data_IF_935072179786
#
_entry.id   IF_935072179786
#
_cell.length_a   1.000
_cell.length_b   1.000
_cell.length_c   1.000
_cell.angle_alpha   90.00
_cell.angle_beta   90.00
_cell.angle_gamma   90.00
#
_symmetry.space_group_name_H-M   'P 1'
#
loop_
_entity.id
_entity.type
_entity.pdbx_description
1 polymer ?
#
# COMPACT_ATOMS: atom_id res chain seq x y z
N UNK A 1 40.89 9.09 3.62
CA UNK A 1 40.93 9.01 5.59
C UNK A 1 39.62 10.76 5.73
N UNK A 2 38.79 10.32 5.78
CA UNK A 2 38.16 9.90 7.00
C UNK A 2 37.12 8.89 6.65
N UNK A 3 36.92 7.37 7.30
CA UNK A 3 35.65 6.87 6.93
C UNK A 3 34.82 7.46 8.58
N UNK A 4 33.84 7.61 8.90
CA UNK A 4 32.80 7.57 10.09
C UNK A 4 32.00 6.62 10.27
N UNK A 5 31.89 6.05 11.33
CA UNK A 5 31.52 4.76 11.38
C UNK A 5 29.68 5.16 11.47
N UNK A 6 28.50 4.59 11.21
CA UNK A 6 27.50 4.54 11.53
C UNK A 6 27.21 3.66 12.38
N UNK A 7 26.61 3.57 13.65
CA UNK A 7 26.05 2.66 14.79
C UNK A 7 25.01 2.35 14.18
N UNK A 8 25.38 0.68 14.27
CA UNK A 8 23.72 0.08 13.48
C UNK A 8 23.34 0.03 15.04
N UNK A 9 21.79 0.09 15.09
CA UNK A 9 20.89 -0.21 16.32
C UNK A 9 20.44 -1.82 15.92
N UNK A 10 21.60 -2.41 17.13
CA UNK A 10 21.46 -3.84 17.30
C UNK A 10 20.24 -4.59 17.47
N UNK A 11 20.10 -5.35 16.28
CA UNK A 11 19.58 -6.83 16.21
C UNK A 11 21.05 -7.85 15.09
N UNK A 12 21.17 -8.74 15.80
CA UNK A 12 22.41 -9.59 15.06
C UNK A 12 21.56 -10.37 14.56
N UNK A 13 20.95 -10.53 13.44
CA UNK A 13 20.62 -12.02 12.45
C UNK A 13 21.30 -12.28 12.15
N UNK A 14 21.81 -13.96 12.43
CA UNK A 14 22.80 -15.40 11.86
C UNK A 14 22.16 -15.43 10.24
N UNK A 15 23.21 -16.34 9.77
CA UNK A 15 22.78 -16.20 8.10
C UNK A 15 22.40 -17.84 7.87
N UNK A 16 21.55 -17.37 7.15
CA UNK A 16 20.27 -18.79 6.92
C UNK A 16 20.90 -20.32 7.04
N UNK A 17 20.58 -21.27 7.71
CA UNK A 17 20.81 -22.97 7.89
C UNK A 17 20.19 -23.23 7.14
N UNK A 18 20.47 -24.48 6.92
CA UNK A 18 20.28 -25.29 5.28
C UNK A 18 19.07 -26.59 5.70
N UNK A 19 18.98 -26.59 3.76
CA UNK A 19 17.60 -27.29 3.59
C UNK A 19 17.34 -28.65 4.67
N UNK A 20 16.04 -28.97 5.17
CA UNK A 20 16.11 -29.99 5.54
C UNK A 20 15.60 -31.42 4.26
N UNK A 21 16.26 -32.71 4.43
CA UNK A 21 15.99 -33.74 3.54
C UNK A 21 14.88 -34.21 3.62
N UNK A 22 14.45 -34.47 2.34
CA UNK A 22 13.32 -35.28 1.83
C UNK A 22 12.93 -36.48 2.80
N UNK A 23 11.40 -36.70 3.18
CA UNK A 23 10.97 -37.46 3.68
C UNK A 23 9.93 -38.17 2.95
N UNK A 24 10.20 -39.19 2.77
CA UNK A 24 9.02 -39.93 1.66
C UNK A 24 7.19 -39.20 1.85
N UNK A 25 6.84 -39.50 1.07
CA UNK A 25 5.35 -38.29 0.79
C UNK A 25 4.03 -40.02 0.91
N UNK A 26 3.15 -40.41 2.26
CA UNK A 26 2.38 -40.84 1.56
C UNK A 26 1.47 -40.39 1.02
N UNK A 27 0.79 -41.53 -0.10
CA UNK A 27 -0.06 -41.04 -1.31
C UNK A 27 -1.61 -40.48 -0.69
N UNK A 28 -1.93 -40.78 0.17
CA UNK A 28 -3.54 -41.36 1.07
C UNK A 28 -3.84 -40.31 1.62
N UNK A 29 -2.96 -38.94 1.76
CA UNK A 29 -3.59 -38.10 2.86
C UNK A 29 -4.69 -36.69 2.27
N UNK A 30 -5.20 -37.01 2.47
CA UNK A 30 -6.30 -35.90 1.72
C UNK A 30 -6.05 -34.66 3.33
N UNK A 31 -5.63 -33.47 2.27
CA UNK A 31 -5.68 -32.35 3.22
C UNK A 31 -7.17 -31.66 3.47
N UNK A 32 -7.74 -31.90 4.77
CA UNK A 32 -8.86 -31.29 5.12
C UNK A 32 -8.73 -29.73 4.77
N UNK A 33 -9.83 -29.51 4.18
CA UNK A 33 -10.16 -27.89 4.06
C UNK A 33 -10.17 -26.58 5.05
N UNK A 34 -9.28 -26.14 5.35
CA UNK A 34 -9.08 -25.38 6.66
C UNK A 34 -10.15 -24.27 5.97
N UNK A 35 -11.16 -24.11 5.77
CA UNK A 35 -11.85 -23.14 5.50
C UNK A 35 -12.47 -22.19 7.12
N UNK A 36 -11.50 -21.09 7.59
CA UNK A 36 -11.22 -20.87 8.51
C UNK A 36 -10.47 -19.30 8.71
N UNK A 37 -10.17 -18.84 7.49
CA UNK A 37 -9.46 -17.34 7.53
C UNK A 37 -10.46 -16.15 6.90
N UNK A 38 -11.58 -16.18 7.40
CA UNK A 38 -12.44 -15.12 7.32
C UNK A 38 -13.15 -14.35 8.22
N UNK A 39 -12.17 -14.51 9.48
CA UNK A 39 -12.98 -14.39 10.84
C UNK A 39 -12.28 -13.40 11.70
N UNK A 40 -11.76 -12.52 11.28
CA UNK A 40 -10.71 -11.27 11.78
C UNK A 40 -10.75 -10.12 10.99
N UNK A 41 -12.43 -9.91 10.13
CA UNK A 41 -12.10 -8.80 10.57
C UNK A 41 -12.06 -8.01 11.53
N UNK A 42 -10.88 -7.88 12.55
CA UNK A 42 -10.47 -7.44 13.71
C UNK A 42 -11.00 -5.87 13.07
N UNK A 43 -11.58 -5.16 14.24
CA UNK A 43 -12.02 -3.77 14.18
C UNK A 43 -10.63 -2.92 14.07
N UNK A 44 -9.10 -2.98 13.53
CA UNK A 44 -8.58 -2.35 13.60
C UNK A 44 -8.69 -0.77 13.30
N UNK A 45 -8.37 -0.36 14.60
CA UNK A 45 -8.49 1.27 14.81
C UNK A 45 -7.42 1.68 13.33
N UNK A 46 -7.59 2.85 13.16
CA UNK A 46 -7.15 3.72 12.12
C UNK A 46 -5.98 4.11 12.96
N UNK A 47 -4.93 4.23 11.64
CA UNK A 47 -3.45 4.34 12.42
C UNK A 47 -3.68 5.92 12.89
N UNK A 48 -3.01 6.35 13.85
CA UNK A 48 -3.28 7.73 14.38
C UNK A 48 -1.70 8.34 13.68
N UNK A 49 -1.73 9.20 13.15
CA UNK A 49 -0.26 9.86 13.19
C UNK A 49 -0.11 11.18 13.60
N UNK A 50 0.74 11.46 14.41
CA UNK A 50 1.24 12.56 15.37
C UNK A 50 2.68 12.98 15.05
N UNK A 51 3.45 14.02 15.53
CA UNK A 51 4.69 14.63 15.54
C UNK A 51 5.48 13.70 15.95
N UNK A 52 4.83 13.29 16.91
CA UNK A 52 6.10 12.10 17.00
C UNK A 52 5.73 10.52 16.70
N UNK A 53 5.15 9.75 15.94
CA UNK A 53 5.10 9.02 14.93
C UNK A 53 6.16 8.77 14.42
N UNK A 54 7.17 7.73 14.68
CA UNK A 54 7.82 7.35 14.04
C UNK A 54 7.99 6.75 12.52
N UNK A 55 8.49 7.44 11.71
CA UNK A 55 8.30 7.43 10.63
C UNK A 55 10.14 6.94 9.65
N UNK A 56 9.93 6.39 8.76
CA UNK A 56 11.49 6.14 7.62
C UNK A 56 11.45 7.77 7.51
N UNK A 57 12.70 8.18 6.88
CA UNK A 57 13.51 8.83 6.16
C UNK A 57 13.32 9.07 4.85
N UNK A 58 13.47 9.79 3.69
CA UNK A 58 13.45 9.77 2.42
C UNK A 58 14.56 8.49 1.86
N UNK A 59 15.71 8.86 2.91
CA UNK A 59 17.19 7.96 3.06
C UNK A 59 16.50 6.57 2.78
N UNK A 60 16.05 5.80 4.29
CA UNK A 60 15.65 5.01 4.47
C UNK A 60 14.30 4.49 3.47
N UNK A 61 13.41 5.05 2.92
CA UNK A 61 12.61 4.63 2.08
C UNK A 61 13.58 4.40 0.61
N UNK A 62 14.89 5.13 0.70
CA UNK A 62 15.47 4.80 -0.50
C UNK A 62 16.19 2.98 -0.13
N UNK A 63 16.54 3.04 0.68
CA UNK A 63 17.32 1.87 1.26
C UNK A 63 16.37 0.61 1.32
N UNK A 64 15.11 0.95 1.55
CA UNK A 64 13.80 -0.26 1.51
C UNK A 64 13.36 -0.47 0.27
N UNK A 65 13.46 0.54 -0.63
CA UNK A 65 13.62 -0.15 -2.02
C UNK A 65 14.36 -0.41 -2.59
N UNK A 66 15.93 -0.41 -2.16
CA UNK A 66 16.88 -1.53 -2.81
C UNK A 66 17.02 -2.69 -2.13
N UNK A 67 17.13 -2.81 -0.45
CA UNK A 67 16.58 -4.01 0.02
C UNK A 67 15.32 -4.65 -0.49
N UNK A 68 14.31 -4.42 -0.84
CA UNK A 68 13.13 -5.54 -1.12
C UNK A 68 12.99 -5.63 -2.68
N UNK A 69 14.07 -4.88 -3.55
CA UNK A 69 13.95 -4.91 -4.70
C UNK A 69 12.93 -4.62 -5.91
N UNK A 70 12.61 -3.47 -5.11
CA UNK A 70 11.42 -2.73 -5.40
C UNK A 70 11.46 -2.35 -7.26
N UNK A 71 10.89 -2.93 -8.28
CA UNK A 71 11.31 -2.33 -9.46
C UNK A 71 11.08 -0.66 -9.91
N UNK A 72 11.91 -0.28 -10.98
CA UNK A 72 12.08 1.43 -10.91
C UNK A 72 10.25 1.70 -11.81
N UNK A 73 9.98 1.01 -12.32
CA UNK A 73 8.42 1.28 -12.58
C UNK A 73 7.88 1.82 -11.46
N UNK A 74 7.73 0.69 -10.84
CA UNK A 74 7.10 0.49 -9.48
C UNK A 74 7.53 1.56 -8.67
N UNK A 75 8.56 2.59 -8.43
CA UNK A 75 9.23 3.63 -7.68
C UNK A 75 8.91 4.48 -8.29
N UNK A 76 8.89 4.54 -9.76
CA UNK A 76 7.94 5.50 -10.60
C UNK A 76 6.80 6.02 -10.50
N UNK A 77 5.77 4.99 -10.20
CA UNK A 77 4.56 4.91 -10.12
C UNK A 77 4.62 5.49 -8.57
N UNK A 78 5.16 5.26 -7.75
CA UNK A 78 4.98 5.20 -5.90
C UNK A 78 5.28 6.62 -5.87
N UNK A 79 6.18 7.44 -7.13
CA UNK A 79 6.58 8.83 -7.03
C UNK A 79 5.43 9.53 -7.09
N UNK A 80 4.36 9.67 -8.50
CA UNK A 80 3.54 10.05 -8.69
C UNK A 80 2.59 10.18 -7.81
N UNK A 81 2.21 8.68 -7.41
CA UNK A 81 1.37 8.41 -6.40
C UNK A 81 1.71 9.68 -5.04
N UNK A 82 2.73 10.09 -4.58
CA UNK A 82 3.30 10.93 -3.94
C UNK A 82 2.88 11.99 -4.32
N UNK A 83 2.60 12.41 -5.04
CA UNK A 83 2.92 13.96 -5.79
C UNK A 83 1.21 14.04 -5.56
N UNK A 84 0.40 13.23 -6.30
CA UNK A 84 -0.90 13.43 -5.80
C UNK A 84 -1.63 13.53 -4.72
N UNK A 85 -1.27 12.41 -4.63
CA UNK A 85 -1.31 12.32 -2.47
C UNK A 85 -1.32 13.31 -1.62
N UNK A 86 0.11 14.03 -2.04
CA UNK A 86 0.30 15.63 -1.34
C UNK A 86 -0.45 16.76 -1.75
N UNK A 87 -0.70 16.77 -3.03
CA UNK A 87 -1.60 17.81 -3.54
C UNK A 87 -2.72 17.53 -2.99
N UNK A 88 -3.88 16.49 -2.36
CA UNK A 88 -5.00 16.22 -1.76
C UNK A 88 -4.81 16.31 -0.33
N UNK A 89 -3.76 16.33 -0.10
CA UNK A 89 -3.03 16.44 1.30
C UNK A 89 -2.98 18.20 1.48
N UNK A 90 -3.31 18.64 0.75
CA UNK A 90 -2.50 20.21 0.64
C UNK A 90 -4.20 20.76 0.21
N UNK A 91 -4.97 20.11 -0.47
CA UNK A 91 -6.46 20.82 -0.45
C UNK A 91 -7.17 20.70 1.12
N UNK A 92 -7.32 19.17 1.12
CA UNK A 92 -7.57 18.69 2.67
C UNK A 92 -7.19 20.11 4.00
N UNK A 93 -6.01 20.51 3.94
CA UNK A 93 -5.66 21.50 4.40
C UNK A 93 -6.32 23.06 4.66
N UNK A 94 -6.81 23.64 3.39
CA UNK A 94 -7.38 24.32 3.08
C UNK A 94 -9.06 24.26 3.75
N UNK A 95 -9.24 23.60 4.00
CA UNK A 95 -10.78 23.33 4.34
C UNK A 95 -10.77 22.62 5.65
N UNK A 96 -9.55 22.59 6.55
CA UNK A 96 -9.11 22.54 7.93
C UNK A 96 -9.25 21.25 8.65
N UNK A 97 -9.18 19.93 7.21
CA UNK A 97 -8.87 18.65 7.68
C UNK A 97 -6.79 18.77 7.66
N UNK A 98 -6.54 18.08 8.77
CA UNK A 98 -4.57 18.41 8.79
C UNK A 98 -4.92 17.26 9.12
N UNK A 99 -4.01 16.81 7.76
CA UNK A 99 -2.95 15.16 7.56
C UNK A 99 -1.15 15.35 8.01
N UNK A 100 -0.60 14.52 8.75
CA UNK A 100 0.56 14.65 8.73
C UNK A 100 1.49 14.07 6.92
N UNK A 101 1.95 15.75 6.67
CA UNK A 101 2.43 14.89 4.90
C UNK A 101 3.43 14.21 4.79
N UNK A 102 4.40 13.93 6.00
CA UNK A 102 5.42 13.13 5.61
C UNK A 102 4.60 11.76 5.99
N UNK A 103 3.41 11.46 6.76
CA UNK A 103 2.88 10.30 6.93
C UNK A 103 2.77 9.87 5.59
N UNK A 104 1.78 10.76 5.00
CA UNK A 104 1.19 10.12 3.25
C UNK A 104 2.29 10.20 2.50
N UNK A 105 3.54 11.09 2.48
CA UNK A 105 4.62 10.77 1.74
C UNK A 105 5.38 9.50 1.36
N UNK A 106 5.81 9.40 2.94
CA UNK A 106 6.32 7.69 2.89
C UNK A 106 5.31 6.78 2.51
N UNK A 107 3.83 7.32 3.20
CA UNK A 107 2.94 5.90 2.85
C UNK A 107 2.91 5.47 1.28
N UNK A 108 2.68 6.72 0.37
CA UNK A 108 2.65 6.35 -0.78
C UNK A 108 3.62 5.97 -1.53
N UNK A 109 4.98 6.42 -1.23
CA UNK A 109 6.58 5.80 -1.73
C UNK A 109 6.79 4.37 -0.85
N UNK A 110 6.17 4.10 0.18
CA UNK A 110 6.07 2.75 0.62
C UNK A 110 5.01 1.63 0.21
N UNK A 111 3.71 2.09 -0.13
CA UNK A 111 2.72 1.15 -0.45
C UNK A 111 3.09 0.00 -1.01
N UNK A 112 3.60 -0.34 -2.70
CA UNK A 112 3.87 -1.17 -3.42
C UNK A 112 5.15 -1.85 -2.83
N UNK A 113 5.98 -1.69 -1.75
CA UNK A 113 7.31 -1.90 -1.30
C UNK A 113 7.52 -3.76 -1.19
N UNK A 114 6.39 -4.19 -1.04
CA UNK A 114 6.74 -6.21 -1.15
C UNK A 114 6.21 -6.43 -2.72
N UNK A 115 5.71 -5.47 -3.74
CA UNK A 115 5.16 -5.80 -5.10
C UNK A 115 6.06 -6.43 -5.79
N UNK A 116 7.36 -6.21 -5.57
CA UNK A 116 8.43 -7.28 -6.45
C UNK A 116 8.40 -8.90 -5.36
N UNK A 117 8.40 -8.86 -4.26
CA UNK A 117 8.49 -9.67 -3.11
C UNK A 117 7.59 -10.79 -3.28
N UNK A 118 6.33 -10.32 -4.10
CA UNK A 118 4.97 -10.87 -4.32
C UNK A 118 4.73 -11.31 -5.48
N UNK A 119 5.36 -11.13 -6.18
CA UNK A 119 5.53 -11.09 -8.21
C UNK A 119 5.80 -12.92 -8.33
N UNK A 120 4.60 -13.78 -9.15
CA UNK A 120 4.66 -15.40 -9.20
C UNK A 120 4.08 -15.80 -8.06
N UNK A 121 3.42 -15.12 -6.91
CA UNK A 121 3.02 -15.65 -5.91
C UNK A 121 1.51 -15.50 -5.56
N UNK A 122 0.65 -16.26 -4.88
CA UNK A 122 -0.57 -16.16 -4.50
C UNK A 122 -0.25 -15.27 -3.31
N UNK A 123 0.36 -14.59 -2.72
CA UNK A 123 0.59 -13.19 -1.52
C UNK A 123 0.07 -12.31 -2.24
N UNK A 124 -0.66 -11.52 -1.02
CA UNK A 124 -1.12 -10.01 -1.14
C UNK A 124 -0.05 -9.50 -0.83
N UNK A 125 0.39 -8.26 -1.73
CA UNK A 125 1.67 -7.47 -1.57
C UNK A 125 1.36 -6.31 -0.49
N UNK A 126 -0.19 -5.32 0.18
CA UNK A 126 -0.70 -5.19 1.10
C UNK A 126 -0.48 -5.95 2.17
N UNK A 127 -0.55 -6.73 2.54
CA UNK A 127 -0.95 -7.93 3.90
C UNK A 127 1.37 -7.85 4.03
N UNK A 128 2.14 -8.50 2.56
CA UNK A 128 3.36 -8.44 3.32
C UNK A 128 4.02 -6.98 2.98
N UNK A 129 3.22 -6.46 2.59
CA UNK A 129 4.16 -4.98 2.87
C UNK A 129 3.93 -4.46 4.20
N UNK A 130 2.54 -4.94 4.67
CA UNK A 130 2.05 -4.56 6.58
C UNK A 130 3.29 -5.16 7.41
N UNK A 131 3.70 -6.86 7.15
CA UNK A 131 3.99 -6.88 7.92
C UNK A 131 5.46 -6.24 7.57
N UNK A 132 6.17 -6.19 7.02
CA UNK A 132 7.97 -5.81 6.39
C UNK A 132 7.56 -4.35 7.19
N UNK A 133 6.70 -3.36 7.37
CA UNK A 133 6.75 -2.69 8.30
C UNK A 133 6.66 -2.63 9.61
N UNK A 134 5.57 -3.50 9.63
CA UNK A 134 5.50 -3.76 11.21
C UNK A 134 6.68 -4.66 12.15
N UNK A 135 7.36 -5.64 11.25
CA UNK A 135 8.92 -6.15 11.63
C UNK A 135 9.96 -5.08 11.67
N UNK A 136 9.79 -3.55 11.39
CA UNK A 136 10.78 -2.75 11.21
C UNK A 136 10.83 -1.69 12.10
N UNK A 137 9.87 -1.68 12.40
CA UNK A 137 8.87 -1.06 14.00
C UNK A 137 8.05 -0.11 13.55
N UNK A 138 7.52 0.36 12.31
CA UNK A 138 6.53 1.15 11.97
C UNK A 138 5.54 0.59 11.54
N UNK A 139 4.74 0.75 13.35
CA UNK A 139 2.95 -0.09 12.99
C UNK A 139 2.15 0.86 12.72
N UNK A 140 2.24 2.21 12.63
CA UNK A 140 1.26 3.23 12.13
C UNK A 140 1.86 3.27 10.19
N UNK A 141 2.85 3.30 9.52
CA UNK A 141 3.04 3.31 8.35
C UNK A 141 2.55 1.79 7.64
N UNK A 142 2.96 0.75 8.66
CA UNK A 142 2.27 -1.03 8.06
C UNK A 142 0.99 -0.85 8.11
N UNK A 143 0.25 -0.16 8.93
CA UNK A 143 -1.46 -0.01 8.80
C UNK A 143 -2.27 0.61 7.39
N UNK A 144 -1.42 1.52 7.50
CA UNK A 144 -1.94 2.48 6.12
C UNK A 144 -1.16 1.68 4.93
N UNK A 145 0.24 1.08 4.20
CA UNK A 145 -0.20 0.03 3.83
C UNK A 145 -0.67 -1.06 3.92
N UNK A 146 -1.29 -1.59 5.41
CA UNK A 146 -2.77 -3.02 4.64
C UNK A 146 -3.86 -2.71 4.46
N UNK A 147 -4.12 -1.32 4.53
CA UNK A 147 -5.41 -1.18 3.70
C UNK A 147 -5.43 -0.61 2.42
N UNK A 148 -3.95 0.22 1.64
CA UNK A 148 -3.94 0.52 0.47
C UNK A 148 -4.75 0.16 -0.68
N UNK A 149 -4.53 -1.38 -0.65
CA UNK A 149 -5.69 -2.24 -2.20
C UNK A 149 -6.89 -2.18 -1.66
N UNK A 150 -7.55 -2.42 0.18
CA UNK A 150 -8.57 -2.88 0.09
C UNK A 150 -8.58 -1.81 1.98
N UNK A 151 -9.42 -0.31 1.38
CA UNK A 151 -9.67 0.82 2.25
C UNK A 151 -11.20 -0.15 3.50
N UNK A 152 -11.25 -0.67 4.48
CA UNK A 152 -12.04 -0.69 5.02
C UNK A 152 -13.18 0.28 4.99
N UNK A 153 -14.85 -0.01 5.31
CA UNK A 153 -15.38 1.23 5.26
C UNK A 153 -16.56 0.99 6.09
N UNK A 154 -16.80 1.84 6.95
CA UNK A 154 -16.46 2.96 6.82
C UNK A 154 -14.94 3.42 7.37
N UNK A 155 -14.19 4.31 6.63
CA UNK A 155 -13.24 4.87 7.30
C UNK A 155 -13.03 6.41 7.23
N UNK A 156 -12.35 7.07 8.13
CA UNK A 156 -12.15 8.22 8.15
C UNK A 156 -11.28 8.67 7.09
N UNK A 157 -11.57 10.41 6.67
CA UNK A 157 -10.20 10.72 5.75
C UNK A 157 -9.48 10.66 6.44
N UNK A 158 -8.26 10.10 6.69
CA UNK A 158 -7.38 10.02 7.14
C UNK A 158 -6.16 10.07 6.05
N UNK A 159 -4.27 9.82 6.42
CA UNK A 159 -3.81 9.41 5.62
C UNK A 159 -3.71 8.10 4.70
N UNK A 160 -4.28 6.85 5.02
CA UNK A 160 -4.29 5.82 4.83
C UNK A 160 -5.70 6.27 3.40
N UNK A 161 -6.54 7.18 3.65
CA UNK A 161 -7.69 7.53 2.80
C UNK A 161 -6.96 7.63 1.68
N UNK A 162 -6.35 9.03 1.94
CA UNK A 162 -5.30 9.60 0.63
C UNK A 162 -4.75 8.91 0.11
N UNK A 163 -3.94 8.06 0.44
CA UNK A 163 -2.77 6.95 0.07
C UNK A 163 -3.87 6.18 -1.13
N UNK A 164 -4.59 5.46 -0.22
CA UNK A 164 -5.60 4.59 -1.25
C UNK A 164 -5.98 5.27 -2.32
N UNK A 165 -6.60 6.49 -2.55
CA UNK A 165 -7.26 7.32 -3.08
C UNK A 165 -6.19 7.23 -4.75
N UNK A 166 -5.05 7.67 -3.80
CA UNK A 166 -4.23 8.40 -4.99
C UNK A 166 -3.33 7.80 -5.76
N UNK A 167 -3.48 5.77 -5.26
CA UNK A 167 -2.82 4.77 -6.10
C UNK A 167 -3.99 4.35 -6.92
N UNK A 168 -5.56 4.75 -7.14
CA UNK A 168 -6.02 4.85 -7.87
C UNK A 168 -6.20 5.84 -9.39
N UNK A 169 -5.98 7.05 -8.86
CA UNK A 169 -5.46 8.23 -9.48
C UNK A 169 -4.14 7.64 -10.41
N UNK A 170 -3.28 6.70 -10.19
CA UNK A 170 -2.04 6.99 -11.27
C UNK A 170 -2.19 5.35 -11.71
N UNK A 171 -1.73 5.59 -12.62
CA UNK A 171 -1.40 4.33 -13.77
C UNK A 171 -0.36 4.42 -14.06
N UNK A 172 0.70 3.04 -14.53
CA UNK A 172 2.21 3.24 -14.43
C UNK A 172 2.56 4.99 -13.86
N UNK A 173 2.95 5.86 -14.39
CA UNK A 173 3.67 6.70 -14.00
C UNK A 173 2.37 8.01 -14.49
N UNK A 174 0.97 7.60 -14.97
CA UNK A 174 0.78 8.67 -15.70
C UNK A 174 -1.02 8.98 -14.35
N UNK A 175 -1.12 10.28 -13.96
CA UNK A 175 -2.30 10.29 -13.31
C UNK A 175 -3.33 9.98 -14.81
N UNK A 176 -4.49 9.53 -14.01
CA UNK A 176 -5.53 9.09 -14.77
C UNK A 176 -6.79 8.89 -14.35
N UNK A 177 -8.18 9.11 -15.22
CA UNK A 177 -9.48 8.71 -14.72
C UNK A 177 -9.80 7.72 -14.07
N UNK A 178 -10.33 7.45 -13.05
CA UNK A 178 -10.88 6.25 -12.47
C UNK A 178 -11.36 5.14 -13.24
N UNK A 179 -12.69 5.92 -14.29
CA UNK A 179 -12.52 5.28 -14.74
C UNK A 179 -11.63 4.38 -15.87
N UNK A 180 -11.10 5.28 -16.55
CA UNK A 180 -9.42 4.49 -17.14
C UNK A 180 -8.43 3.72 -16.24
N UNK A 181 -8.64 4.18 -15.27
CA UNK A 181 -7.90 3.02 -14.63
C UNK A 181 -8.37 1.81 -14.43
N UNK A 182 -9.83 1.44 -13.85
CA UNK A 182 -10.38 0.09 -13.40
C UNK A 182 -10.52 0.03 -15.02
N UNK A 183 -10.73 0.36 -16.09
CA UNK A 183 -10.63 -0.02 -17.39
C UNK A 183 -9.46 -0.95 -18.24
N UNK A 184 -8.42 -0.54 -17.49
CA UNK A 184 -7.07 -0.61 -17.95
C UNK A 184 -7.16 -1.95 -16.89
N UNK A 185 -7.31 -1.93 -15.91
CA UNK A 185 -7.33 -3.00 -14.40
C UNK A 185 -8.08 -4.44 -15.61
N UNK A 186 -9.13 -4.08 -15.60
CA UNK A 186 -9.95 -5.18 -16.35
C UNK A 186 -9.69 -5.88 -17.56
N UNK A 187 -9.18 -5.20 -18.57
CA UNK A 187 -8.48 -5.65 -18.97
C UNK A 187 -7.11 -6.34 -19.46
N UNK A 188 -6.08 -6.12 -18.56
CA UNK A 188 -5.55 -6.86 -18.06
C UNK A 188 -5.40 -7.98 -17.02
N UNK A 189 -6.12 -7.85 -16.11
CA UNK A 189 -6.31 -8.59 -15.30
C UNK A 189 -7.26 -9.30 -14.97
N UNK A 190 -8.30 -8.44 -15.51
CA UNK A 190 -9.61 -9.52 -15.88
C UNK A 190 -9.72 -10.80 -16.36
N UNK A 191 -9.13 -10.94 -17.77
CA UNK A 191 -9.01 -11.97 -18.42
C UNK A 191 -9.88 -12.46 -18.59
N UNK A 192 -11.25 -12.15 -18.59
CA UNK A 192 -12.64 -12.85 -19.03
C UNK A 192 -12.97 -13.58 -18.01
N UNK A 193 -12.15 -13.60 -17.02
CA UNK A 193 -12.51 -14.88 -15.31
C UNK A 193 -13.15 -13.53 -14.81
N UNK A 194 -14.97 -14.43 -14.38
CA UNK A 194 -15.72 -13.76 -13.78
C UNK A 194 -15.66 -13.69 -12.49
N UNK A 195 -14.93 -13.67 -11.65
CA UNK A 195 -14.89 -13.87 -10.47
C UNK A 195 -13.44 -12.41 -9.92
N UNK A 196 -12.47 -12.49 -11.01
CA UNK A 196 -11.52 -11.23 -11.33
C UNK A 196 -12.80 -10.09 -11.28
N UNK A 197 -13.49 -10.11 -12.63
CA UNK A 197 -13.76 -9.15 -12.94
C UNK A 197 -15.28 -8.51 -11.87
N UNK A 198 -15.90 -9.32 -11.18
CA UNK A 198 -16.43 -9.10 -10.24
C UNK A 198 -15.55 -8.89 -9.38
N UNK A 199 -14.54 -9.05 -8.64
CA UNK A 199 -13.75 -8.13 -7.81
C UNK A 199 -13.07 -6.87 -8.04
N UNK A 200 -12.75 -6.98 -9.40
CA UNK A 200 -12.07 -5.20 -10.23
C UNK A 200 -13.46 -4.20 -9.86
N UNK A 201 -15.11 -4.60 -10.18
CA UNK A 201 -15.84 -4.16 -10.58
C UNK A 201 -16.38 -3.58 -8.80
N UNK A 202 -16.00 -4.85 -7.63
CA UNK A 202 -16.89 -4.30 -6.44
C UNK A 202 -15.20 -3.30 -6.04
N UNK A 203 -13.86 -3.51 -6.32
CA UNK A 203 -13.28 -2.33 -6.06
C UNK A 203 -13.43 -0.95 -6.76
N UNK A 204 -13.72 -0.75 -8.13
CA UNK A 204 -14.18 0.08 -8.82
C UNK A 204 -15.11 1.21 -7.61
N UNK A 205 -16.41 0.45 -7.25
CA UNK A 205 -17.11 1.10 -7.22
C UNK A 205 -17.06 1.66 -5.45
N UNK A 206 -15.73 0.75 -4.75
CA UNK A 206 -15.16 1.62 -3.51
C UNK A 206 -14.45 3.07 -3.96
N UNK A 207 -13.50 2.85 -5.22
CA UNK A 207 -12.72 4.04 -5.43
C UNK A 207 -13.95 5.17 -6.02
N UNK A 208 -14.89 4.91 -6.43
CA UNK A 208 -15.89 5.92 -7.08
C UNK A 208 -16.19 6.10 -5.92
N UNK A 209 -16.89 5.61 -4.32
CA UNK A 209 -17.71 5.80 -3.50
C UNK A 209 -16.19 6.87 -2.51
N UNK A 210 -15.32 6.18 -2.19
CA UNK A 210 -13.88 6.92 -1.90
C UNK A 210 -13.84 8.47 -2.60
N UNK A 211 -13.64 8.81 -3.82
CA UNK A 211 -13.57 9.90 -4.92
C UNK A 211 -15.04 11.15 -4.26
N UNK A 212 -16.11 10.04 -3.96
CA UNK A 212 -17.34 11.20 -3.99
C UNK A 212 -17.28 11.70 -2.32
N UNK A 213 -16.88 10.65 -1.41
CA UNK A 213 -16.20 11.15 -0.40
C UNK A 213 -15.66 12.22 -0.16
N UNK A 214 -14.65 12.13 -0.68
CA UNK A 214 -12.96 13.43 -0.45
C UNK A 214 -13.57 14.52 -0.94
N UNK A 215 -14.27 14.48 -2.33
CA UNK A 215 -14.54 15.61 -3.12
C UNK A 215 -15.69 16.17 -2.45
N UNK A 216 -16.72 15.69 -1.86
CA UNK A 216 -18.10 16.15 -0.93
C UNK A 216 -17.27 16.80 0.14
N UNK A 217 -16.18 17.34 0.72
CA UNK A 217 -15.48 17.72 1.29
C UNK A 217 -14.56 19.24 0.72
N UNK A 218 -14.32 18.93 -0.60
CA UNK A 218 -13.42 19.83 -1.13
C UNK A 218 -14.19 20.69 -2.04
N UNK A 219 -15.10 21.44 -1.80
CA UNK A 219 -15.93 22.16 -2.58
C UNK A 219 -15.46 23.19 -3.77
N UNK A 220 -14.00 23.63 -3.79
CA UNK A 220 -13.31 24.26 -4.38
C UNK A 220 -12.46 23.65 -6.13
N UNK A 221 -12.37 22.48 -5.42
CA UNK A 221 -11.83 21.45 -5.98
C UNK A 221 -12.52 20.27 -6.81
N UNK A 222 -12.47 19.25 -8.29
CA UNK A 222 -13.04 18.48 -8.52
C UNK A 222 -11.89 17.76 -9.12
N UNK A 223 -12.18 16.21 -8.90
CA UNK A 223 -11.77 15.32 -9.32
C UNK A 223 -10.44 15.63 -11.11
N UNK A 224 -11.26 16.11 -11.70
CA UNK A 224 -10.82 16.48 -12.94
C UNK A 224 -9.50 17.53 -12.82
N UNK A 225 -9.27 18.08 -11.87
CA UNK A 225 -8.09 19.31 -10.98
C UNK A 225 -6.84 18.49 -10.79
N UNK A 226 -7.26 17.48 -10.65
CA UNK A 226 -5.96 16.14 -10.10
C UNK A 226 -5.05 16.15 -11.42
N UNK A 227 -4.17 16.91 -11.85
CA UNK A 227 -2.99 16.57 -13.13
C UNK A 227 -1.53 16.67 -12.40
N UNK A 228 -0.81 16.33 -13.43
CA UNK A 228 1.05 16.38 -13.35
C UNK A 228 1.49 17.99 -13.30
#
# INVERSE_FOLDING_TARGET
>A
MVQERLIFRGQRFAPAQAKPTVGSVDPDRHPAQNHSHDRQALFMTPAVFTPATDLPTLDDVSLLWDRFGMLDHIRDHSRVVGHVALMLTTWLAQVGILLDPRAVEVGALLHDIAKTPCLGTTRRHDREGENILRDLGYPEVAYLIGVHVRLPQPHPIDESFVVYYADKRVMHDRIVDLGQRFSYIAERYGKGDAESLKRIEVARLRAFAAEQELFALLPSHRPEDIQA
#
